data_IF_153344738109
#
_entry.id   IF_153344738109
#
_cell.length_a   1.000
_cell.length_b   1.000
_cell.length_c   1.000
_cell.angle_alpha   90.00
_cell.angle_beta   90.00
_cell.angle_gamma   90.00
#
_symmetry.space_group_name_H-M   'P 1'
#
loop_
_entity.id
_entity.type
_entity.pdbx_description
1 polymer ?
#
# COMPACT_ATOMS: atom_id res chain seq x y z
N UNK A 1 -2.90 35.65 -3.18
CA UNK A 1 -1.63 34.59 -3.60
C UNK A 1 -2.32 33.50 -4.19
N UNK A 2 -1.65 33.60 -5.36
CA UNK A 2 -1.45 32.96 -6.58
C UNK A 2 -0.80 31.39 -5.82
N UNK A 3 -1.94 30.15 -6.29
CA UNK A 3 -1.49 28.73 -5.94
C UNK A 3 -0.17 28.35 -5.64
N UNK A 4 0.51 29.09 -6.88
CA UNK A 4 2.21 28.84 -7.23
C UNK A 4 2.96 29.22 -5.89
N UNK A 5 2.59 30.63 -5.12
CA UNK A 5 3.46 30.93 -4.01
C UNK A 5 3.71 29.78 -3.18
N UNK A 6 2.27 29.09 -2.85
CA UNK A 6 2.04 28.41 -1.56
C UNK A 6 2.76 27.22 -1.61
N UNK A 7 2.96 26.55 -3.09
CA UNK A 7 4.35 25.23 -3.28
C UNK A 7 5.22 25.55 -2.76
N UNK A 8 5.94 26.63 -3.35
CA UNK A 8 7.42 27.24 -2.46
C UNK A 8 7.82 27.38 -0.90
N UNK A 9 6.34 27.71 -0.56
CA UNK A 9 6.48 27.28 1.25
C UNK A 9 6.52 26.22 2.04
N UNK A 10 5.98 25.80 1.07
CA UNK A 10 5.52 23.70 1.46
C UNK A 10 7.19 22.66 1.24
N UNK A 11 8.04 23.48 0.51
CA UNK A 11 9.07 22.82 0.69
C UNK A 11 10.17 22.75 1.32
N UNK A 12 11.32 22.11 1.22
CA UNK A 12 12.43 22.02 2.32
C UNK A 12 12.74 23.84 2.01
N UNK A 13 12.90 24.72 0.34
CA UNK A 13 13.19 25.97 1.28
C UNK A 13 12.12 26.96 1.94
N UNK A 14 10.94 26.36 1.36
CA UNK A 14 10.18 26.81 2.69
C UNK A 14 10.37 27.33 3.91
N UNK A 15 10.73 25.99 4.40
CA UNK A 15 10.65 25.58 5.92
C UNK A 15 11.79 26.87 6.35
N UNK A 16 13.00 27.55 5.42
CA UNK A 16 13.24 28.51 6.27
C UNK A 16 12.28 29.56 6.21
N UNK A 17 11.53 29.80 5.28
CA UNK A 17 10.68 31.13 5.67
C UNK A 17 9.81 31.05 6.67
N UNK A 18 9.05 29.60 6.80
CA UNK A 18 8.40 29.84 8.04
C UNK A 18 9.04 30.09 9.44
N UNK A 19 10.40 29.43 9.36
CA UNK A 19 11.12 29.46 10.75
C UNK A 19 11.63 31.22 10.39
N UNK A 20 11.71 31.68 9.45
CA UNK A 20 12.31 33.60 9.33
C UNK A 20 10.86 33.88 10.01
N UNK A 21 9.99 33.70 9.53
CA UNK A 21 8.42 34.72 10.04
C UNK A 21 8.33 33.80 11.28
N UNK A 22 8.80 32.74 11.82
CA UNK A 22 8.61 33.00 13.66
C UNK A 22 9.73 33.34 13.90
N UNK A 23 11.28 33.55 13.58
CA UNK A 23 12.23 34.20 14.23
C UNK A 23 11.87 35.71 14.48
N UNK A 24 11.21 36.24 13.48
CA UNK A 24 11.15 37.79 13.31
C UNK A 24 9.93 38.12 14.39
N UNK A 25 8.80 37.26 13.82
CA UNK A 25 7.71 37.68 14.17
C UNK A 25 6.85 37.67 15.41
N UNK A 26 7.68 36.20 16.10
CA UNK A 26 7.04 35.95 17.27
C UNK A 26 7.72 37.15 18.40
N UNK A 27 8.69 37.64 18.37
CA UNK A 27 9.37 38.51 19.35
C UNK A 27 8.54 39.67 19.24
N UNK A 28 8.54 40.27 18.09
CA UNK A 28 7.54 41.84 17.97
C UNK A 28 6.36 41.48 18.49
N UNK A 29 5.40 40.43 17.53
CA UNK A 29 4.07 40.36 18.17
C UNK A 29 4.29 40.20 19.85
N UNK A 30 5.19 39.90 20.71
CA UNK A 30 5.50 39.72 22.13
C UNK A 30 5.28 41.05 22.95
N UNK A 31 6.15 41.91 22.13
CA UNK A 31 6.50 43.12 22.60
C UNK A 31 5.28 44.09 22.69
N UNK A 32 4.44 43.55 20.91
CA UNK A 32 2.97 44.84 20.59
C UNK A 32 2.12 44.25 21.04
N UNK A 33 1.79 43.03 21.68
CA UNK A 33 0.18 42.60 21.87
C UNK A 33 -0.35 43.14 22.75
N UNK A 34 0.10 44.14 23.55
CA UNK A 34 -0.97 45.13 24.42
C UNK A 34 -1.56 46.48 24.40
N UNK A 35 -0.24 46.74 22.83
CA UNK A 35 -1.17 47.56 21.75
C UNK A 35 -2.59 47.85 21.00
N UNK A 36 -2.78 46.47 20.61
CA UNK A 36 -4.08 46.33 20.08
C UNK A 36 -5.02 44.79 20.21
N UNK A 37 -5.85 44.79 20.14
CA UNK A 37 -6.37 43.54 20.42
C UNK A 37 -6.40 42.53 19.36
N UNK A 38 -6.33 42.89 18.06
CA UNK A 38 -5.73 42.17 16.88
C UNK A 38 -4.17 41.75 16.82
N UNK A 39 -3.56 41.95 17.37
CA UNK A 39 -2.05 41.85 17.93
C UNK A 39 -2.01 40.48 18.67
N UNK A 40 -2.87 40.90 19.76
CA UNK A 40 -3.18 40.16 20.96
C UNK A 40 -3.55 38.52 20.06
N UNK A 41 -4.30 38.68 19.81
CA UNK A 41 -5.15 38.11 18.78
C UNK A 41 -4.35 37.00 17.41
N UNK A 42 -3.03 37.68 16.97
CA UNK A 42 -2.13 36.90 16.33
C UNK A 42 -1.16 36.33 17.15
N UNK A 43 -0.97 36.68 18.12
CA UNK A 43 -0.11 36.03 19.43
C UNK A 43 -0.08 35.21 19.71
N UNK A 44 -1.52 35.09 20.38
CA UNK A 44 -2.11 33.84 20.57
C UNK A 44 -2.64 32.76 20.01
N UNK A 45 -2.37 32.74 18.39
CA UNK A 45 -2.32 31.84 17.28
C UNK A 45 -0.75 31.78 16.93
N UNK A 46 0.08 32.29 17.55
CA UNK A 46 1.77 32.33 17.38
C UNK A 46 2.37 30.54 16.78
N UNK A 47 1.59 29.62 17.72
CA UNK A 47 1.59 28.50 17.27
C UNK A 47 1.18 27.67 16.09
N UNK A 48 0.45 28.64 15.52
CA UNK A 48 -0.56 28.22 14.10
C UNK A 48 0.35 28.50 12.64
N UNK A 49 1.42 29.64 13.30
CA UNK A 49 2.40 30.27 12.31
C UNK A 49 3.67 28.74 11.51
N UNK A 50 3.78 27.82 12.49
CA UNK A 50 4.82 27.02 12.07
C UNK A 50 3.93 26.19 10.64
N UNK A 51 4.38 25.39 9.98
CA UNK A 51 3.99 24.28 8.57
C UNK A 51 3.59 23.50 9.62
N UNK A 52 2.45 22.47 9.80
CA UNK A 52 2.50 21.45 10.34
C UNK A 52 2.43 20.26 9.31
N UNK A 53 2.58 19.46 9.54
CA UNK A 53 3.12 18.06 9.22
C UNK A 53 1.89 16.96 10.03
N UNK A 54 0.82 16.61 8.97
CA UNK A 54 -0.02 15.58 9.37
C UNK A 54 0.41 14.05 9.09
N UNK A 55 0.29 13.31 9.71
CA UNK A 55 0.73 11.89 9.58
C UNK A 55 -0.56 11.16 10.55
N UNK A 56 -0.84 10.06 9.50
CA UNK A 56 -1.74 9.16 10.16
C UNK A 56 -0.61 8.04 9.91
N UNK A 57 -0.82 7.04 10.88
CA UNK A 57 0.19 6.29 11.40
C UNK A 57 -0.64 4.59 11.87
N UNK A 58 -0.32 3.85 11.45
CA UNK A 58 -0.79 2.61 12.17
C UNK A 58 -0.03 1.36 11.03
N UNK A 59 -0.04 -0.01 11.66
CA UNK A 59 0.23 -1.41 11.50
C UNK A 59 -0.50 -2.17 10.28
N UNK A 60 -0.29 -2.69 9.96
CA UNK A 60 -0.63 -3.46 8.58
C UNK A 60 -2.04 -3.91 9.04
N UNK A 61 -2.76 -4.45 9.98
CA UNK A 61 -3.48 -4.84 10.09
C UNK A 61 -4.99 -3.20 10.49
N UNK A 62 -4.58 -2.43 10.27
CA UNK A 62 -5.36 -1.29 10.33
C UNK A 62 -5.47 -0.89 8.69
N UNK A 63 -4.02 -0.56 7.66
CA UNK A 63 -3.73 -0.35 6.73
C UNK A 63 -4.85 -1.32 5.63
N UNK A 64 -4.31 -2.49 5.77
CA UNK A 64 -4.82 -3.59 4.72
C UNK A 64 -6.07 -3.70 5.13
N UNK A 65 -6.73 -4.23 6.11
CA UNK A 65 -7.96 -4.87 6.39
C UNK A 65 -8.74 -3.78 6.93
N UNK A 66 -9.25 -3.69 8.60
CA UNK A 66 -10.08 -2.66 9.18
C UNK A 66 -10.02 -1.45 8.35
N UNK A 67 -9.07 -0.75 8.39
CA UNK A 67 -8.83 0.62 8.01
C UNK A 67 -8.69 1.00 6.31
N UNK A 68 -8.96 -0.24 5.69
CA UNK A 68 -8.51 -0.35 4.38
C UNK A 68 -9.77 1.21 3.13
N UNK A 69 -10.69 0.79 3.51
CA UNK A 69 -12.14 1.74 3.45
C UNK A 69 -11.60 3.26 3.21
N UNK A 70 -11.43 3.57 4.71
CA UNK A 70 -11.44 4.95 5.41
C UNK A 70 -10.28 5.48 4.70
N UNK A 71 -8.65 4.49 5.05
CA UNK A 71 -7.75 5.02 4.43
C UNK A 71 -7.64 5.16 2.55
N UNK A 72 -8.03 4.34 1.56
CA UNK A 72 -8.44 4.04 0.33
C UNK A 72 -9.04 5.68 0.34
N UNK A 73 -10.22 6.43 0.87
CA UNK A 73 -10.92 7.57 0.92
C UNK A 73 -10.52 8.67 0.78
N UNK A 74 -9.49 8.65 2.12
CA UNK A 74 -8.40 9.84 2.28
C UNK A 74 -7.15 9.77 1.20
N UNK A 75 -6.64 8.43 0.64
CA UNK A 75 -5.58 8.48 -0.50
C UNK A 75 -6.49 9.50 -1.50
N UNK A 76 -7.63 9.07 -1.97
CA UNK A 76 -8.69 9.92 -3.26
C UNK A 76 -8.81 11.31 -2.76
N UNK A 77 -8.53 11.88 -1.42
CA UNK A 77 -9.22 12.65 -1.02
C UNK A 77 -8.41 13.87 -1.26
N UNK A 78 -7.37 14.32 -1.67
CA UNK A 78 -6.32 15.12 -2.59
C UNK A 78 -5.47 16.00 -1.50
N UNK A 79 -6.12 15.68 -0.22
CA UNK A 79 -5.52 16.45 0.98
C UNK A 79 -3.82 16.18 1.20
N UNK A 80 -3.54 17.33 1.69
CA UNK A 80 -2.07 16.96 1.87
C UNK A 80 -1.89 16.44 3.70
N UNK A 81 -2.08 15.31 2.79
CA UNK A 81 -1.67 14.11 4.49
C UNK A 81 -0.43 13.22 3.99
N UNK A 82 0.10 12.80 5.40
CA UNK A 82 1.08 11.28 4.85
C UNK A 82 0.30 10.03 5.58
N UNK A 83 0.44 9.17 5.49
CA UNK A 83 0.25 7.90 6.05
C UNK A 83 1.37 7.08 6.10
N UNK A 84 1.73 6.54 6.86
CA UNK A 84 3.03 5.35 7.55
C UNK A 84 2.09 4.25 7.58
N UNK A 85 2.25 3.48 7.14
CA UNK A 85 2.03 1.64 7.50
C UNK A 85 3.45 1.37 7.68
N UNK A 86 3.30 0.87 9.31
CA UNK A 86 3.90 -0.16 9.74
C UNK A 86 4.19 -1.56 9.50
N UNK A 87 4.56 -2.02 8.36
CA UNK A 87 4.00 -3.16 7.99
C UNK A 87 4.87 -4.64 8.40
N UNK A 88 4.27 -5.22 9.59
CA UNK A 88 5.28 -6.24 10.18
C UNK A 88 4.43 -7.67 9.78
N UNK A 89 3.50 -7.64 8.23
CA UNK A 89 2.66 -8.48 8.32
C UNK A 89 1.92 -9.54 8.65
N UNK A 90 1.50 -8.98 10.47
CA UNK A 90 0.60 -9.75 11.04
C UNK A 90 0.21 -8.54 12.17
N UNK A 91 -1.39 -8.88 12.73
CA UNK A 91 -1.30 -8.92 13.96
C UNK A 91 -0.71 -8.63 14.85
N UNK A 92 0.06 -7.96 15.10
CA UNK A 92 1.20 -8.51 16.51
C UNK A 92 0.78 -8.06 17.25
N UNK A 93 -0.21 -7.45 17.67
CA UNK A 93 -0.16 -6.30 18.91
C UNK A 93 -1.46 -7.99 20.15
N UNK A 94 -2.60 -8.49 18.60
CA UNK A 94 -3.12 -9.52 19.47
C UNK A 94 -2.64 -10.48 19.27
N UNK A 95 -1.51 -10.82 18.91
CA UNK A 95 -0.96 -11.79 19.13
C UNK A 95 -0.68 -13.09 17.76
N UNK A 96 -0.55 -12.59 16.77
CA UNK A 96 -0.01 -12.75 15.36
C UNK A 96 -1.09 -13.92 14.39
N UNK A 97 -2.22 -13.18 14.21
CA UNK A 97 -3.23 -13.40 13.86
C UNK A 97 -3.27 -12.72 12.14
N UNK A 98 -3.51 -13.78 10.85
CA UNK A 98 -3.60 -13.09 9.54
C UNK A 98 -3.70 -12.18 9.17
N UNK A 99 -3.21 -11.26 8.50
CA UNK A 99 -3.37 -10.06 7.86
C UNK A 99 -3.61 -10.14 6.48
N UNK A 100 -4.10 -9.04 5.33
CA UNK A 100 -4.12 -9.30 4.29
C UNK A 100 -2.78 -8.95 3.93
N UNK A 101 -1.72 -8.29 4.51
CA UNK A 101 -0.03 -8.30 4.32
C UNK A 101 0.20 -9.56 4.72
N UNK A 102 0.26 -10.44 5.19
CA UNK A 102 0.71 -11.86 5.41
C UNK A 102 1.22 -12.38 3.97
N UNK A 103 1.99 -12.71 4.07
CA UNK A 103 2.66 -13.44 2.49
C UNK A 103 2.24 -14.67 2.73
N UNK A 104 1.92 -15.08 0.93
CA UNK A 104 1.63 -17.00 0.87
C UNK A 104 2.84 -17.24 1.48
N UNK A 105 1.89 -18.55 2.51
CA UNK A 105 2.94 -19.34 2.68
C UNK A 105 3.44 -19.37 4.26
N UNK A 106 3.16 -18.57 4.60
CA UNK A 106 3.33 -18.05 6.11
C UNK A 106 2.35 -17.95 7.12
N UNK A 107 2.79 -18.62 8.39
CA UNK A 107 1.64 -19.26 9.31
C UNK A 107 2.09 -17.95 10.21
N UNK A 108 0.45 -18.25 10.25
CA UNK A 108 -0.10 -17.30 11.31
C UNK A 108 -1.57 -18.13 12.20
N UNK A 109 -2.17 -17.44 13.34
CA UNK A 109 -3.42 -17.73 14.08
C UNK A 109 -4.37 -17.08 12.64
N UNK A 110 -5.16 -18.07 12.53
CA UNK A 110 -6.24 -18.27 11.46
C UNK A 110 -5.51 -19.50 9.62
N UNK A 111 -4.38 -19.20 9.91
CA UNK A 111 -3.19 -19.70 8.91
C UNK A 111 -2.25 -20.63 9.23
N UNK A 112 -3.31 -22.05 10.22
CA UNK A 112 -1.64 -22.76 10.68
C UNK A 112 -0.74 -23.68 9.61
N UNK A 113 -1.64 -24.03 8.33
CA UNK A 113 -1.11 -24.54 7.26
C UNK A 113 -0.06 -23.76 6.29
N UNK A 114 0.03 -22.47 6.77
CA UNK A 114 0.35 -21.20 5.63
C UNK A 114 -0.95 -20.46 5.19
N UNK A 115 -0.58 -18.70 4.80
CA UNK A 115 -1.73 -18.12 4.47
C UNK A 115 -1.92 -18.81 2.76
N UNK A 116 -2.79 -19.36 1.85
CA UNK A 116 -2.70 -19.70 0.48
C UNK A 116 -3.15 -18.71 -0.51
N UNK A 117 -3.22 -17.53 0.02
CA UNK A 117 -3.51 -15.99 -0.63
C UNK A 117 -1.73 -15.78 -0.59
N UNK A 118 -1.90 -14.31 -1.93
CA UNK A 118 -0.33 -13.81 -1.63
C UNK A 118 -0.86 -12.39 -0.73
N UNK A 119 -0.01 -11.69 -0.71
CA UNK A 119 -0.10 -10.63 0.21
C UNK A 119 -0.76 -9.76 -0.74
N UNK A 120 -1.78 -8.82 0.01
CA UNK A 120 -2.15 -7.47 -1.10
C UNK A 120 -1.25 -6.42 -1.27
N UNK A 121 -1.36 -5.91 -2.28
CA UNK A 121 -0.34 -4.90 -2.85
C UNK A 121 -1.18 -3.66 -2.62
N UNK A 122 -0.85 -3.10 -1.49
CA UNK A 122 -1.33 -1.91 -0.92
C UNK A 122 -0.69 -0.63 -1.40
N UNK A 123 0.22 -0.56 -1.68
CA UNK A 123 1.72 0.07 -3.06
C UNK A 123 0.69 0.33 -3.79
N UNK A 124 0.74 -0.92 -5.38
CA UNK A 124 0.41 -1.16 -6.46
C UNK A 124 -1.16 -0.39 -6.42
N UNK A 125 -1.71 -0.78 -5.37
CA UNK A 125 -3.44 -0.43 -5.09
C UNK A 125 -3.40 1.02 -5.51
N UNK A 126 -2.31 1.95 -4.46
CA UNK A 126 -2.45 3.24 -4.13
C UNK A 126 -2.00 4.13 -5.61
N UNK A 127 -0.93 3.53 -6.44
CA UNK A 127 -0.42 3.88 -7.19
C UNK A 127 -1.51 3.68 -8.57
N UNK A 128 -2.54 3.35 -8.16
CA UNK A 128 -3.76 3.65 -9.20
C UNK A 128 -4.60 4.71 -9.14
N UNK A 129 -4.19 5.73 -8.37
CA UNK A 129 -4.21 6.71 -8.03
C UNK A 129 -3.56 7.39 -8.47
N UNK A 130 -3.67 8.93 -9.77
CA UNK A 130 -2.50 9.23 -10.63
C UNK A 130 -1.58 10.38 -9.27
N UNK A 131 -2.53 10.83 -8.64
CA UNK A 131 -2.24 12.30 -7.67
C UNK A 131 -2.25 11.41 -6.26
N UNK A 132 -1.78 10.76 -5.78
CA UNK A 132 -0.47 10.07 -4.53
C UNK A 132 1.23 9.35 -4.79
N UNK A 133 1.63 10.13 -3.77
CA UNK A 133 3.08 9.77 -3.73
C UNK A 133 3.12 8.53 -2.63
N UNK A 134 3.79 7.57 -3.45
CA UNK A 134 4.05 5.96 -2.60
C UNK A 134 5.35 5.67 -2.77
N UNK A 135 5.91 4.95 -1.40
CA UNK A 135 6.92 4.24 -1.06
C UNK A 135 6.84 3.22 -0.22
N UNK A 136 7.83 1.92 -0.67
CA UNK A 136 8.14 0.81 0.07
C UNK A 136 9.38 1.10 0.34
N UNK A 137 9.60 0.96 1.76
CA UNK A 137 11.03 1.53 2.37
C UNK A 137 11.13 0.49 3.46
N UNK A 138 12.51 0.05 3.69
CA UNK A 138 12.82 -0.39 4.64
C UNK A 138 14.23 0.06 5.36
N UNK A 139 13.88 0.90 6.66
CA UNK A 139 15.15 1.37 7.92
C UNK A 139 16.18 1.21 7.64
N UNK A 140 16.26 -0.49 7.97
CA UNK A 140 17.56 -1.62 7.57
C UNK A 140 18.19 -1.61 6.33
N UNK A 141 17.85 -1.43 5.23
CA UNK A 141 18.40 -2.01 4.40
C UNK A 141 19.02 -0.23 3.73
N UNK A 142 17.69 0.49 3.71
CA UNK A 142 18.63 1.58 2.68
C UNK A 142 17.88 2.92 3.61
N UNK A 143 18.80 3.42 4.56
CA UNK A 143 18.18 4.17 5.62
C UNK A 143 17.88 6.26 4.91
N UNK A 144 19.44 5.82 3.98
CA UNK A 144 19.21 6.83 3.00
C UNK A 144 18.04 7.78 2.24
N UNK A 145 17.82 6.19 1.65
CA UNK A 145 16.40 6.11 0.76
C UNK A 145 14.88 6.13 1.83
N UNK A 146 14.95 5.39 3.27
CA UNK A 146 13.59 5.79 3.99
C UNK A 146 13.81 7.34 3.94
N UNK A 147 15.30 8.00 4.51
CA UNK A 147 14.77 9.46 4.38
C UNK A 147 14.46 10.49 3.70
N UNK A 148 14.81 9.58 2.46
CA UNK A 148 14.40 10.92 1.23
C UNK A 148 13.25 10.40 0.77
N UNK A 149 12.54 9.51 1.24
CA UNK A 149 11.05 9.23 0.56
C UNK A 149 10.21 9.53 1.92
N UNK A 150 10.47 9.57 3.04
CA UNK A 150 9.67 10.65 4.38
C UNK A 150 10.16 11.93 4.22
N UNK A 151 10.60 12.61 3.39
CA UNK A 151 11.01 13.82 2.93
C UNK A 151 10.54 14.31 1.79
N UNK A 152 10.45 13.60 1.00
CA UNK A 152 9.76 13.58 -0.38
C UNK A 152 7.83 13.34 -0.07
N UNK A 153 7.64 12.68 0.50
CA UNK A 153 5.92 12.27 1.27
C UNK A 153 5.93 13.59 2.04
N UNK A 154 6.87 14.25 2.67
CA UNK A 154 6.32 15.44 3.36
C UNK A 154 5.70 16.35 2.03
N UNK A 155 6.90 17.27 1.53
CA UNK A 155 6.77 18.06 0.93
C UNK A 155 5.75 17.36 -0.89
N UNK A 156 5.49 16.29 -0.82
CA UNK A 156 4.67 16.24 -1.84
C UNK A 156 3.14 16.98 -1.36
N UNK A 157 2.43 17.77 -2.43
CA UNK A 157 1.01 18.60 -2.08
C UNK A 157 0.15 17.87 -2.54
N UNK A 158 -0.19 16.48 -1.48
CA UNK A 158 -1.83 15.83 -1.59
C UNK A 158 -1.13 14.72 -0.54
N UNK A 159 -1.70 13.58 -1.14
CA UNK A 159 -1.45 12.14 0.29
C UNK A 159 -0.43 11.69 -0.25
N UNK A 160 0.12 11.23 0.51
CA UNK A 160 1.53 10.30 0.79
C UNK A 160 1.11 9.19 1.34
N UNK A 161 1.69 7.68 0.84
CA UNK A 161 1.80 6.37 1.69
C UNK A 161 2.91 5.85 1.27
N UNK A 162 3.72 5.89 2.67
CA UNK A 162 4.68 5.13 3.18
C UNK A 162 4.46 3.96 3.52
N UNK A 163 5.18 2.44 3.17
CA UNK A 163 4.88 1.26 3.63
C UNK A 163 6.19 0.89 3.87
N UNK A 164 6.62 0.76 5.18
CA UNK A 164 7.66 0.47 5.66
C UNK A 164 7.61 -0.77 6.36
N UNK A 165 8.95 -1.68 6.10
CA UNK A 165 8.66 -3.42 6.52
C UNK A 165 9.59 -3.07 7.63
N UNK A 166 8.52 -3.72 9.15
CA UNK A 166 8.58 -3.52 10.23
C UNK A 166 9.13 -5.06 11.09
N UNK A 167 10.10 -5.64 11.07
CA UNK A 167 10.74 -6.61 11.81
C UNK A 167 10.12 -6.84 13.39
N UNK A 168 8.77 -7.90 13.39
CA UNK A 168 8.27 -8.55 14.53
C UNK A 168 8.75 -9.88 15.12
N UNK A 169 8.44 -10.30 16.57
CA UNK A 169 8.63 -11.39 17.02
C UNK A 169 7.97 -12.24 16.47
N UNK A 170 7.06 -11.82 16.28
CA UNK A 170 5.97 -12.81 15.35
C UNK A 170 6.68 -13.57 14.17
N UNK A 171 7.31 -12.89 13.46
CA UNK A 171 7.83 -13.38 12.51
C UNK A 171 9.16 -14.42 12.94
N UNK A 172 9.59 -14.63 14.03
CA UNK A 172 10.09 -15.54 14.57
C UNK A 172 11.38 -15.99 13.87
N UNK A 173 12.21 -14.72 14.63
CA UNK A 173 13.98 -14.85 14.19
C UNK A 173 14.21 -13.66 15.45
N UNK A 174 15.47 -14.48 15.55
CA UNK A 174 16.52 -13.32 16.64
C UNK A 174 16.20 -11.72 16.48
N UNK A 175 15.20 -10.75 17.26
CA UNK A 175 15.52 -9.59 17.31
C UNK A 175 16.81 -8.49 16.68
N UNK A 176 17.73 -9.07 17.76
CA UNK A 176 19.16 -8.86 17.74
C UNK A 176 19.80 -8.80 16.01
N UNK A 177 19.27 -9.86 14.91
CA UNK A 177 19.39 -10.12 13.98
C UNK A 177 18.84 -9.46 12.83
N UNK A 178 17.88 -8.66 12.55
CA UNK A 178 16.59 -7.37 12.42
C UNK A 178 17.33 -7.06 11.49
N UNK A 179 18.62 -6.54 11.52
CA UNK A 179 19.44 -5.94 10.50
C UNK A 179 20.07 -6.73 9.42
N UNK A 180 20.82 -7.41 9.99
CA UNK A 180 21.29 -8.64 9.13
C UNK A 180 19.88 -9.17 8.34
N UNK A 181 18.87 -9.64 8.68
CA UNK A 181 17.81 -10.16 8.12
C UNK A 181 16.93 -9.62 7.15
N UNK A 182 17.01 -8.15 7.13
CA UNK A 182 16.55 -7.25 6.16
C UNK A 182 17.42 -7.00 5.16
N UNK A 183 18.61 -7.40 5.39
CA UNK A 183 19.50 -6.84 4.18
C UNK A 183 19.89 -8.04 3.34
N UNK A 184 19.17 -9.39 3.50
CA UNK A 184 19.81 -10.75 2.62
C UNK A 184 18.57 -9.86 1.51
N UNK A 185 18.70 -9.46 0.76
CA UNK A 185 18.48 -9.11 -0.70
C UNK A 185 18.05 -10.16 -1.38
N UNK A 186 16.69 -10.40 -0.55
CA UNK A 186 15.92 -11.97 -1.20
C UNK A 186 14.49 -11.36 -1.97
N UNK A 187 14.52 -10.41 -2.39
CA UNK A 187 13.62 -9.63 -3.32
C UNK A 187 12.53 -9.53 -2.74
N UNK A 188 12.34 -10.14 -1.55
CA UNK A 188 10.62 -10.21 -1.37
C UNK A 188 9.99 -8.99 -0.40
N UNK A 189 11.02 -7.87 -0.28
CA UNK A 189 10.59 -6.55 -0.05
C UNK A 189 11.35 -5.53 -1.08
N UNK A 190 10.50 -5.23 -2.32
CA UNK A 190 11.41 -4.31 -3.06
C UNK A 190 11.40 -2.89 -2.24
N UNK A 191 12.47 -2.25 -2.81
CA UNK A 191 12.44 -1.03 -2.13
C UNK A 191 12.14 0.23 -3.52
N UNK A 192 10.91 1.21 -3.60
CA UNK A 192 10.83 2.01 -4.37
C UNK A 192 10.15 3.21 -4.18
N UNK A 193 9.86 3.95 -4.61
CA UNK A 193 9.10 5.11 -4.72
C UNK A 193 8.26 5.54 -6.17
N UNK A 194 7.34 6.12 -6.09
CA UNK A 194 6.36 6.64 -7.01
C UNK A 194 5.88 8.06 -6.79
N UNK A 195 6.51 9.40 -7.59
CA UNK A 195 6.16 10.65 -7.32
C UNK A 195 6.15 10.86 -8.68
N UNK A 196 4.55 10.98 -8.40
CA UNK A 196 3.37 11.93 -9.56
C UNK A 196 3.69 13.13 -9.95
N UNK A 197 5.01 14.10 -9.29
CA UNK A 197 5.25 15.37 -9.86
C UNK A 197 6.29 15.25 -11.17
N UNK A 198 6.72 13.71 -11.08
CA UNK A 198 7.85 13.77 -11.71
C UNK A 198 7.36 13.34 -13.33
N UNK A 199 5.73 13.00 -13.56
CA UNK A 199 5.35 13.28 -14.94
C UNK A 199 4.81 14.52 -15.39
N UNK A 200 5.02 15.51 -14.04
CA UNK A 200 4.72 17.26 -15.19
C UNK A 200 6.06 17.49 -15.40
N UNK A 201 7.42 17.09 -15.30
CA UNK A 201 8.53 16.70 -15.67
C UNK A 201 8.71 15.98 -17.05
N UNK A 202 7.96 14.92 -17.35
CA UNK A 202 8.19 14.41 -18.75
C UNK A 202 8.77 12.72 -18.18
N UNK A 203 9.10 12.76 -16.63
CA UNK A 203 9.60 11.64 -16.46
C UNK A 203 9.32 10.81 -15.89
N UNK A 204 9.77 9.32 -15.98
CA UNK A 204 8.95 8.62 -15.05
C UNK A 204 8.37 8.77 -13.26
N UNK A 205 7.08 8.40 -13.35
CA UNK A 205 7.48 8.77 -11.64
C UNK A 205 7.74 7.37 -10.85
N UNK A 206 7.69 6.22 -11.42
CA UNK A 206 8.36 5.37 -10.62
C UNK A 206 9.88 5.31 -10.64
N UNK A 207 10.37 4.83 -9.55
CA UNK A 207 11.79 4.69 -9.39
C UNK A 207 12.11 3.35 -8.29
N UNK A 208 12.74 2.36 -8.73
CA UNK A 208 12.77 1.32 -8.62
C UNK A 208 14.33 1.22 -7.80
N UNK A 209 14.99 1.65 -6.25
CA UNK A 209 16.16 1.53 -5.25
C UNK A 209 16.10 0.23 -5.09
N UNK A 210 15.80 -0.56 -4.59
CA UNK A 210 16.29 -1.97 -4.77
C UNK A 210 17.09 -1.75 -5.77
N UNK A 211 18.67 -3.15 -5.20
CA UNK A 211 19.68 -3.51 -5.85
C UNK A 211 18.68 -4.91 -6.49
N UNK A 212 19.46 -5.35 -7.93
CA UNK A 212 19.30 -6.64 -8.28
C UNK A 212 19.04 -7.85 -7.55
N UNK A 213 17.79 -8.40 -7.53
CA UNK A 213 17.81 -9.79 -6.09
C UNK A 213 19.07 -10.65 -6.81
N UNK A 214 19.88 -10.92 -5.59
CA UNK A 214 20.92 -11.97 -5.50
C UNK A 214 20.79 -13.13 -4.92
N UNK A 215 19.52 -13.21 -4.34
CA UNK A 215 18.98 -14.40 -3.33
C UNK A 215 18.66 -15.21 -3.61
N UNK A 216 18.27 -16.52 -2.82
CA UNK A 216 17.55 -17.72 -2.71
C UNK A 216 16.32 -17.54 -1.94
N UNK A 217 15.62 -16.54 -2.68
CA UNK A 217 14.11 -16.23 -1.49
C UNK A 217 13.68 -16.84 -0.65
N UNK A 218 13.27 -18.93 -1.37
CA UNK A 218 13.06 -19.72 -0.69
C UNK A 218 13.84 -19.93 0.70
N UNK A 219 15.51 -19.93 0.46
CA UNK A 219 15.93 -19.55 2.00
C UNK A 219 16.01 -18.86 2.52
N UNK A 220 15.48 -17.89 2.50
CA UNK A 220 15.66 -16.82 2.84
C UNK A 220 14.51 -17.01 3.59
N UNK A 221 13.62 -17.08 3.59
CA UNK A 221 12.24 -17.10 4.32
C UNK A 221 11.83 -18.63 5.50
N UNK A 222 12.86 -19.75 4.91
CA UNK A 222 13.08 -20.70 5.82
C UNK A 222 13.97 -20.36 7.29
N UNK A 223 14.44 -19.16 7.41
CA UNK A 223 15.04 -18.46 8.65
C UNK A 223 14.53 -17.95 9.24
N UNK A 224 12.98 -17.66 8.83
CA UNK A 224 11.78 -17.15 10.11
C UNK A 224 10.59 -18.31 10.48
N UNK A 225 10.30 -18.78 11.43
CA UNK A 225 9.71 -20.20 12.14
C UNK A 225 8.26 -19.79 11.64
N UNK A 226 7.92 -18.88 10.73
CA UNK A 226 6.85 -18.78 10.11
C UNK A 226 6.75 -19.28 8.84
N UNK A 227 7.71 -19.74 8.38
CA UNK A 227 7.66 -20.15 7.28
C UNK A 227 8.40 -21.52 7.73
N UNK A 228 9.14 -21.78 8.52
CA UNK A 228 9.63 -22.75 8.51
C UNK A 228 9.51 -24.19 8.94
N UNK A 229 8.27 -23.94 9.89
CA UNK A 229 7.05 -24.08 10.80
C UNK A 229 6.17 -25.07 9.81
N UNK A 230 5.79 -24.19 8.81
CA UNK A 230 5.26 -24.63 7.19
C UNK A 230 5.56 -25.45 6.29
N UNK A 231 7.24 -25.22 6.04
CA UNK A 231 7.95 -26.46 5.41
C UNK A 231 8.08 -27.38 5.81
N UNK A 232 8.73 -27.23 7.12
CA UNK A 232 8.26 -28.52 8.10
C UNK A 232 7.37 -29.59 8.34
N UNK A 233 5.93 -29.16 8.22
CA UNK A 233 4.70 -29.68 8.36
C UNK A 233 4.65 -30.57 7.08
N UNK A 234 4.59 -29.94 5.89
CA UNK A 234 4.29 -30.38 4.55
C UNK A 234 5.11 -29.99 3.57
N UNK A 235 6.06 -30.61 3.09
CA UNK A 235 6.98 -30.70 2.40
C UNK A 235 6.73 -30.34 0.87
N UNK A 236 5.64 -31.21 0.85
CA UNK A 236 4.82 -30.98 -1.06
C UNK A 236 4.57 -29.57 -1.19
N UNK A 237 3.52 -28.87 -0.02
CA UNK A 237 3.20 -27.68 -0.13
C UNK A 237 4.84 -26.60 0.06
N UNK A 238 5.37 -26.65 0.54
CA UNK A 238 7.19 -26.03 0.80
C UNK A 238 7.68 -26.02 -0.67
N UNK A 239 7.72 -27.54 -1.62
CA UNK A 239 7.67 -27.60 -3.17
C UNK A 239 7.37 -26.60 -4.17
N UNK A 240 6.55 -26.49 -3.88
CA UNK A 240 5.16 -25.57 -4.76
C UNK A 240 5.50 -23.84 -4.59
N UNK A 241 5.97 -23.91 -2.93
CA UNK A 241 5.68 -22.49 -2.79
C UNK A 241 6.98 -21.72 -3.32
N UNK A 242 8.27 -22.76 -3.16
CA UNK A 242 9.61 -22.59 -3.63
C UNK A 242 9.22 -22.47 -5.35
N UNK A 243 8.59 -23.37 -5.83
CA UNK A 243 8.45 -22.86 -7.66
C UNK A 243 7.22 -21.61 -7.84
N UNK A 244 6.83 -21.06 -6.85
CA UNK A 244 5.78 -19.99 -6.96
C UNK A 244 6.73 -19.01 -6.82
N UNK A 245 7.78 -18.86 -6.00
CA UNK A 245 8.31 -18.14 -5.72
C UNK A 245 9.57 -17.31 -6.33
N UNK A 246 10.03 -18.45 -7.11
CA UNK A 246 11.16 -18.55 -8.05
C UNK A 246 10.37 -17.75 -9.35
N UNK A 247 9.17 -18.44 -9.90
CA UNK A 247 8.67 -17.82 -10.67
C UNK A 247 8.11 -16.16 -10.76
N UNK A 248 8.04 -15.92 -9.38
CA UNK A 248 7.99 -14.04 -8.63
C UNK A 248 8.96 -13.29 -9.29
N UNK A 249 9.98 -13.82 -8.92
CA UNK A 249 11.31 -13.24 -9.51
C UNK A 249 11.85 -12.65 -10.79
N UNK A 250 9.97 -13.46 -11.71
CA UNK A 250 9.83 -12.64 -12.90
C UNK A 250 9.25 -11.62 -13.05
N UNK A 251 8.25 -11.48 -11.66
CA UNK A 251 6.81 -10.35 -11.91
C UNK A 251 8.06 -8.61 -11.64
N UNK A 252 8.99 -8.67 -11.18
CA UNK A 252 9.70 -7.61 -10.38
C UNK A 252 9.81 -7.13 -11.82
N UNK A 253 10.62 -8.25 -12.63
CA UNK A 253 11.04 -7.31 -14.22
C UNK A 253 9.79 -6.67 -15.40
N UNK A 254 8.59 -7.43 -14.56
CA UNK A 254 7.27 -6.83 -15.30
C UNK A 254 7.02 -5.60 -14.81
N UNK A 255 7.18 -5.09 -13.34
CA UNK A 255 6.78 -3.92 -12.65
C UNK A 255 7.76 -2.82 -13.70
N UNK A 256 8.55 -3.51 -14.27
CA UNK A 256 9.44 -2.14 -15.40
C UNK A 256 8.33 -1.90 -16.47
N UNK A 257 7.25 -0.85 -16.17
CA UNK A 257 7.34 -0.85 -17.25
C UNK A 257 6.16 -0.92 -18.65
N UNK A 258 6.94 -2.04 -18.69
CA UNK A 258 6.17 -2.49 -20.57
C UNK A 258 4.98 -3.97 -20.03
N UNK A 259 3.97 -4.31 -19.31
CA UNK A 259 3.58 -5.14 -19.16
C UNK A 259 1.83 -4.74 -19.13
N UNK A 260 1.71 -3.30 -18.59
CA UNK A 260 0.14 -3.43 -18.28
C UNK A 260 -0.72 -3.78 -19.46
N UNK A 261 -0.39 -3.04 -20.55
CA UNK A 261 -0.86 -3.75 -21.75
C UNK A 261 -0.85 -5.07 -22.06
N UNK A 262 -0.03 -5.69 -21.95
CA UNK A 262 0.59 -7.08 -22.11
C UNK A 262 -0.48 -8.20 -21.41
N UNK A 263 -1.33 -7.57 -20.25
CA UNK A 263 -1.39 -8.15 -19.17
C UNK A 263 -3.19 -8.11 -19.64
N UNK A 264 -3.43 -6.55 -20.12
CA UNK A 264 -4.96 -6.43 -20.35
C UNK A 264 -4.86 -7.08 -21.55
N UNK A 265 -3.86 -7.71 -22.65
CA UNK A 265 -3.88 -8.38 -23.82
C UNK A 265 -4.03 -9.81 -23.64
N UNK A 266 -3.60 -10.61 -22.56
CA UNK A 266 -3.83 -11.68 -21.95
C UNK A 266 -4.91 -11.89 -21.14
N UNK A 267 -5.59 -10.77 -20.67
CA UNK A 267 -6.72 -10.89 -20.09
C UNK A 267 -8.34 -11.03 -21.42
N UNK A 268 -7.70 -10.33 -22.02
CA UNK A 268 -8.86 -10.70 -23.31
C UNK A 268 -8.35 -11.46 -24.43
N UNK A 269 -7.21 -12.40 -24.64
CA UNK A 269 -7.64 -13.13 -24.94
C UNK A 269 -7.80 -14.75 -24.48
N UNK A 270 -7.61 -14.29 -22.76
CA UNK A 270 -8.34 -15.39 -22.62
C UNK A 270 -9.84 -15.38 -22.20
N UNK A 271 -10.58 -14.63 -22.16
CA UNK A 271 -11.54 -14.44 -22.32
C UNK A 271 -12.48 -15.13 -23.97
N UNK A 272 -11.65 -14.68 -24.62
CA UNK A 272 -11.93 -15.24 -26.40
C UNK A 272 -11.75 -16.78 -26.55
N UNK A 273 -10.98 -17.20 -25.22
CA UNK A 273 -10.61 -19.27 -25.43
C UNK A 273 -11.57 -19.78 -24.62
N UNK A 274 -12.62 -18.60 -24.03
CA UNK A 274 -13.29 -19.56 -22.87
C UNK A 274 -14.48 -20.09 -23.90
N UNK A 275 -14.88 -20.33 -24.78
CA UNK A 275 -15.58 -20.73 -25.67
C UNK A 275 -16.36 -22.69 -26.31
N UNK A 276 -15.38 -23.54 -24.83
CA UNK A 276 -15.59 -24.86 -24.66
C UNK A 276 -15.80 -25.43 -23.64
N UNK A 277 -16.28 -24.46 -22.46
CA UNK A 277 -16.78 -25.33 -20.97
C UNK A 277 -18.57 -24.59 -21.15
N UNK A 278 -19.15 -25.20 -20.71
CA UNK A 278 -20.56 -24.72 -20.02
C UNK A 278 -20.53 -23.91 -18.48
N UNK A 279 -19.49 -22.55 -18.88
CA UNK A 279 -19.54 -21.66 -17.98
C UNK A 279 -20.80 -21.32 -17.74
N UNK A 280 -21.22 -21.27 -16.37
CA UNK A 280 -22.30 -20.45 -15.87
C UNK A 280 -21.64 -19.58 -14.74
N UNK A 281 -21.86 -18.21 -15.54
CA UNK A 281 -21.66 -16.74 -14.76
C UNK A 281 -22.69 -16.59 -13.88
N UNK A 282 -22.01 -16.65 -12.38
CA UNK A 282 -22.45 -15.76 -11.15
C UNK A 282 -22.36 -14.81 -11.16
N UNK A 283 -23.24 -13.53 -10.56
CA UNK A 283 -23.47 -12.11 -10.73
C UNK A 283 -23.83 -12.19 -9.62
N UNK A 284 -22.97 -11.31 -8.64
CA UNK A 284 -23.45 -10.90 -7.26
C UNK A 284 -23.18 -9.66 -7.27
N UNK A 285 -24.00 -8.78 -6.61
CA UNK A 285 -24.20 -7.31 -6.49
C UNK A 285 -24.29 -6.89 -4.82
N UNK A 286 -23.75 -6.07 -4.13
CA UNK A 286 -23.94 -5.10 -2.97
C UNK A 286 -24.75 -3.97 -3.54
N UNK A 287 -25.56 -3.34 -3.03
CA UNK A 287 -26.61 -2.10 -3.46
C UNK A 287 -27.18 -1.62 -1.86
N UNK A 288 -26.73 -0.27 -1.49
CA UNK A 288 -27.93 0.37 -0.70
C UNK A 288 -29.04 0.96 -1.15
N UNK A 289 -28.97 1.32 -2.63
CA UNK A 289 -30.20 2.35 -2.93
C UNK A 289 -30.91 1.64 -4.12
N UNK A 290 -30.33 -0.01 -4.46
CA UNK A 290 -30.68 -0.56 -5.46
C UNK A 290 -30.67 -0.61 -6.74
N UNK A 291 -29.39 0.50 -7.33
CA UNK A 291 -28.73 1.08 -8.43
C UNK A 291 -27.93 -0.05 -9.03
N UNK A 292 -27.06 -1.02 -8.30
CA UNK A 292 -26.21 -2.40 -8.78
C UNK A 292 -27.19 -3.16 -8.61
N UNK A 293 -28.39 -3.51 -8.32
CA UNK A 293 -29.17 -4.63 -8.31
C UNK A 293 -29.89 -4.49 -9.56
N UNK A 294 -29.90 -3.15 -9.93
CA UNK A 294 -30.49 -2.96 -11.37
C UNK A 294 -29.41 -3.57 -12.90
N UNK A 295 -28.72 -2.71 -12.28
CA UNK A 295 -27.16 -3.18 -13.37
C UNK A 295 -26.86 -4.21 -13.45
N UNK A 296 -27.01 -5.51 -11.94
CA UNK A 296 -26.88 -6.47 -12.55
C UNK A 296 -27.97 -7.13 -13.02
N UNK A 297 -28.98 -7.21 -13.15
CA UNK A 297 -29.70 -7.51 -13.64
C UNK A 297 -29.76 -7.67 -15.37
N UNK A 298 -29.29 -6.35 -15.69
CA UNK A 298 -29.02 -5.62 -17.27
C UNK A 298 -28.07 -6.94 -17.63
N UNK A 299 -26.85 -6.88 -16.84
CA UNK A 299 -25.53 -7.76 -16.91
C UNK A 299 -26.07 -9.02 -17.13
N UNK A 300 -26.84 -9.77 -16.18
CA UNK A 300 -27.84 -10.97 -16.53
C UNK A 300 -28.64 -11.70 -18.03
N UNK A 301 -29.31 -9.95 -18.24
CA UNK A 301 -30.04 -10.32 -19.31
C UNK A 301 -29.00 -10.46 -20.60
N UNK A 302 -27.89 -9.53 -20.67
CA UNK A 302 -26.99 -9.59 -21.81
C UNK A 302 -26.53 -11.07 -21.36
N UNK A 303 -25.92 -11.91 -20.20
CA UNK A 303 -25.39 -12.87 -20.49
C UNK A 303 -26.22 -13.59 -21.05
N UNK A 304 -27.20 -14.04 -20.55
CA UNK A 304 -28.36 -15.02 -21.18
C UNK A 304 -28.64 -14.48 -22.65
N UNK A 305 -28.73 -13.23 -22.92
CA UNK A 305 -28.73 -13.29 -24.89
C UNK A 305 -27.46 -13.68 -25.17
N UNK A 306 -26.61 -13.95 -24.74
CA UNK A 306 -24.96 -14.35 -24.98
C UNK A 306 -25.47 -15.90 -25.44
N UNK A 307 -26.14 -16.34 -24.91
CA UNK A 307 -26.45 -17.98 -24.57
C UNK A 307 -25.81 -18.60 -23.34
N UNK A 308 -25.02 -18.29 -22.35
CA UNK A 308 -24.47 -18.46 -21.41
C UNK A 308 -25.42 -18.18 -20.21
N UNK A 309 -25.42 -19.73 -19.24
CA UNK A 309 -25.98 -20.03 -18.14
C UNK A 309 -25.48 -18.92 -16.96
N UNK A 310 -26.18 -18.73 -15.93
CA UNK A 310 -25.74 -17.97 -14.88
C UNK A 310 -26.80 -17.54 -13.69
N UNK A 311 -26.39 -17.12 -12.72
CA UNK A 311 -27.41 -16.53 -11.63
C UNK A 311 -27.20 -15.15 -11.03
N UNK A 312 -27.61 -14.23 -10.25
CA UNK A 312 -27.75 -13.12 -9.97
C UNK A 312 -28.53 -12.74 -8.72
N UNK A 313 -27.34 -12.99 -7.51
CA UNK A 313 -28.00 -12.96 -6.26
C UNK A 313 -26.92 -11.57 -5.31
N UNK A 314 -27.71 -11.15 -4.53
CA UNK A 314 -27.19 -10.12 -3.14
C UNK A 314 -26.02 -11.01 -2.66
N UNK A 315 -24.95 -10.52 -2.43
CA UNK A 315 -24.06 -10.70 -1.77
C UNK A 315 -24.14 -11.04 -0.43
N UNK A 316 -25.05 -10.35 0.62
CA UNK A 316 -25.37 -10.66 1.80
C UNK A 316 -26.27 -11.80 1.80
N UNK A 317 -26.83 -12.17 0.90
CA UNK A 317 -27.81 -13.34 1.02
C UNK A 317 -27.00 -14.46 0.30
N UNK A 318 -25.88 -14.59 -0.48
CA UNK A 318 -25.05 -15.36 -1.25
C UNK A 318 -24.05 -16.57 -0.21
N UNK A 319 -24.38 -17.81 -0.45
CA UNK A 319 -23.38 -18.48 0.70
C UNK A 319 -22.23 -18.89 -0.66
N UNK A 320 -20.86 -18.72 0.43
CA UNK A 320 -20.19 -19.15 -0.61
C UNK A 320 -19.52 -20.30 -1.23
N UNK A 321 -19.97 -20.89 -0.52
CA UNK A 321 -19.95 -22.72 -0.52
C UNK A 321 -20.64 -23.51 -1.93
N UNK A 322 -21.49 -22.12 -2.72
CA UNK A 322 -22.06 -22.64 -3.98
C UNK A 322 -21.44 -21.96 -4.97
N UNK A 323 -20.55 -21.46 -4.90
CA UNK A 323 -19.35 -21.25 -6.04
C UNK A 323 -18.91 -22.52 -6.45
N UNK A 324 -19.16 -22.41 -7.87
CA UNK A 324 -18.56 -23.81 -8.45
C UNK A 324 -16.64 -23.79 -8.19
N UNK A 325 -16.26 -24.55 -7.62
CA UNK A 325 -14.61 -24.71 -7.23
C UNK A 325 -13.43 -24.97 -8.80
#
# INVERSE_FOLDING_TARGET
MRRENLHDMLLPRGRRFYHQIMERLSPLLEVERARHPAIQSLYDLQDMFGRRSFWIVGGDGWAYDIGYGGLDHVIASEEHVNILVLDTEMYSNTGGQVSKATPGGAMAKFAEGGKATEKKDLGRLAMTYKNVYVAMICVHVNPQQALRAMLDADAYLGPSLIIAYSPCISQGYPMAESIQHCQLDSGQWPLYRYNPQLTESGNNPFQLDSKKIKGDLFKFLAQENRFAAVMHRDPKHAAELDAKLNDRNHLFQVLNHHDLEGQFSKLVEGLSDASSAAESITILYGSETGNSEEQAKNLFQDVRARGLQGQVASMDDFEFEDLPG
#
